data_IF_544771391092
#
_entry.id   IF_544771391092
#
_cell.length_a   1.000
_cell.length_b   1.000
_cell.length_c   1.000
_cell.angle_alpha   90.00
_cell.angle_beta   90.00
_cell.angle_gamma   90.00
#
_symmetry.space_group_name_H-M   'P 1'
#
loop_
_entity.id
_entity.type
_entity.pdbx_description
1 polymer ?
#
# COMPACT_ATOMS: atom_id res chain seq x y z
N UNK A 1 1.56 -21.90 1.17
CA UNK A 1 2.06 -21.36 0.10
C UNK A 1 1.55 -21.38 -0.81
N UNK A 2 1.15 -22.33 -1.91
CA UNK A 2 0.52 -22.19 -2.82
C UNK A 2 -0.78 -21.03 -2.90
N UNK A 3 -1.65 -21.14 -2.05
CA UNK A 3 -2.64 -20.26 -2.13
C UNK A 3 -2.33 -18.88 -2.04
N UNK A 4 -1.79 -18.61 -1.03
CA UNK A 4 -1.12 -17.28 -0.75
C UNK A 4 -0.29 -16.63 -1.84
N UNK A 5 0.84 -17.13 -2.59
CA UNK A 5 0.77 -16.64 -3.79
C UNK A 5 -0.06 -16.23 -4.72
N UNK A 6 -1.09 -17.41 -4.84
CA UNK A 6 -2.42 -17.27 -5.73
C UNK A 6 -3.16 -16.16 -5.11
N UNK A 7 -3.57 -15.95 -4.21
CA UNK A 7 -4.15 -14.39 -3.96
C UNK A 7 -3.53 -13.51 -3.72
N UNK A 8 -2.15 -13.27 -3.75
CA UNK A 8 -1.28 -11.86 -4.51
C UNK A 8 -1.73 -12.14 -5.41
N UNK A 9 -0.82 -12.61 -6.37
CA UNK A 9 -1.57 -12.72 -7.90
C UNK A 9 -3.11 -12.39 -8.58
N UNK A 10 -3.72 -12.40 -7.63
CA UNK A 10 -4.77 -12.10 -7.78
C UNK A 10 -5.16 -10.72 -7.24
N UNK A 11 -4.88 -10.20 -6.38
CA UNK A 11 -4.91 -8.85 -6.36
C UNK A 11 -3.84 -7.94 -7.23
N UNK A 12 -3.40 -8.43 -7.39
CA UNK A 12 -2.25 -7.26 -8.69
C UNK A 12 -3.04 -7.34 -9.94
N UNK A 13 -3.71 -8.24 -10.07
CA UNK A 13 -4.84 -8.32 -11.29
C UNK A 13 -5.87 -7.69 -11.05
N UNK A 14 -6.77 -7.63 -9.51
CA UNK A 14 -7.20 -6.86 -9.28
C UNK A 14 -6.87 -5.17 -9.72
N UNK A 15 -5.83 -5.03 -9.22
CA UNK A 15 -4.97 -3.38 -8.99
C UNK A 15 -5.05 -3.42 -10.75
N UNK A 16 -4.71 -4.00 -11.96
CA UNK A 16 -4.43 -3.84 -13.18
C UNK A 16 -5.75 -3.23 -13.43
N UNK A 17 -6.82 -3.83 -13.23
CA UNK A 17 -8.64 -3.27 -13.85
C UNK A 17 -8.89 -2.05 -13.68
N UNK A 18 -7.86 -1.46 -12.46
CA UNK A 18 -8.01 -0.06 -11.70
C UNK A 18 -7.81 1.33 -12.68
N UNK A 19 -6.87 0.50 -13.66
CA UNK A 19 -6.53 1.34 -14.74
C UNK A 19 -7.84 1.92 -16.11
N UNK A 20 -8.46 1.17 -15.90
CA UNK A 20 -10.06 0.94 -16.81
C UNK A 20 -10.99 2.20 -16.00
N UNK A 21 -11.08 2.28 -14.25
CA UNK A 21 -11.58 2.82 -13.86
C UNK A 21 -10.99 4.54 -13.81
N UNK A 22 -12.01 5.60 -14.15
CA UNK A 22 -11.76 6.64 -13.95
C UNK A 22 -11.08 7.20 -12.86
N UNK A 23 -9.86 8.58 -13.06
CA UNK A 23 -9.43 9.14 -11.93
C UNK A 23 -10.52 9.37 -10.94
N UNK A 24 -11.60 10.39 -11.30
CA UNK A 24 -11.93 10.75 -10.09
C UNK A 24 -13.10 10.02 -9.08
N UNK A 25 -13.44 9.19 -9.84
CA UNK A 25 -13.68 7.40 -8.73
C UNK A 25 -12.63 6.89 -7.60
N UNK A 26 -11.81 6.54 -8.13
CA UNK A 26 -10.41 6.40 -7.85
C UNK A 26 -10.01 7.45 -6.09
N UNK A 27 -10.22 8.69 -6.64
CA UNK A 27 -9.96 9.77 -5.29
C UNK A 27 -11.12 9.84 -4.55
N UNK A 28 -11.66 9.30 -4.75
CA UNK A 28 -13.17 9.64 -3.77
C UNK A 28 -13.22 8.39 -2.52
N UNK A 29 -13.50 9.03 -1.62
CA UNK A 29 -13.71 8.20 0.07
C UNK A 29 -14.70 6.91 -1.23
N UNK A 30 -14.14 5.82 -0.33
CA UNK A 30 -15.20 4.63 -0.65
C UNK A 30 -16.46 5.06 0.05
N UNK A 31 -16.68 5.01 1.17
CA UNK A 31 -17.37 5.90 2.09
C UNK A 31 -17.01 7.14 3.52
N UNK A 32 -17.68 7.75 3.86
CA UNK A 32 -17.74 8.84 4.35
C UNK A 32 -17.09 8.43 5.44
N UNK A 33 -15.69 9.20 5.96
CA UNK A 33 -14.77 8.66 7.00
C UNK A 33 -13.59 7.45 6.27
N UNK A 34 -13.92 7.30 4.98
CA UNK A 34 -13.09 5.85 4.54
C UNK A 34 -11.98 6.44 3.58
N UNK A 35 -10.92 5.51 3.32
CA UNK A 35 -9.84 5.84 2.76
C UNK A 35 -11.04 5.51 1.26
N UNK A 36 -10.35 6.53 -0.11
CA UNK A 36 -9.97 6.28 -1.54
C UNK A 36 -9.33 5.28 -1.79
N UNK A 37 -10.09 4.65 -3.06
CA UNK A 37 -9.37 3.29 -3.82
C UNK A 37 -7.79 3.73 -3.99
N UNK A 38 -7.50 5.14 -4.50
CA UNK A 38 -5.96 5.40 -4.42
C UNK A 38 -5.11 5.45 -3.17
N UNK A 39 -6.27 5.66 -2.28
CA UNK A 39 -5.15 5.70 -0.89
C UNK A 39 -4.97 4.39 -0.51
N UNK A 40 -5.99 3.59 -0.50
CA UNK A 40 -5.61 2.10 -0.03
C UNK A 40 -4.46 1.36 -1.15
N UNK A 41 -4.24 1.59 -2.59
CA UNK A 41 -3.23 1.26 -3.55
C UNK A 41 -1.88 1.71 -2.83
N UNK A 42 -1.79 3.06 -2.71
CA UNK A 42 -0.52 3.53 -2.20
C UNK A 42 -0.30 3.42 -1.13
N UNK A 43 -0.81 2.88 -0.13
CA UNK A 43 -0.68 2.63 1.15
C UNK A 43 0.07 1.19 0.95
N UNK A 44 -0.60 0.16 0.23
CA UNK A 44 -0.51 -1.55 -0.13
C UNK A 44 1.07 -1.39 -0.67
N UNK A 45 1.42 -0.17 -2.01
CA UNK A 45 2.30 0.24 -2.32
C UNK A 45 3.63 0.51 -1.69
N UNK A 46 3.55 1.69 -0.54
CA UNK A 46 4.46 1.98 0.58
C UNK A 46 4.87 0.64 1.26
N UNK A 47 3.79 -0.26 1.26
CA UNK A 47 4.33 -1.43 2.21
C UNK A 47 5.49 -2.25 1.48
N UNK A 48 5.23 -2.91 0.45
CA UNK A 48 5.59 -3.76 -0.71
C UNK A 48 7.08 -3.05 -0.70
N UNK A 49 7.22 -1.58 -1.10
CA UNK A 49 8.69 -0.64 -1.17
C UNK A 49 9.29 -1.09 0.08
N UNK A 50 8.66 -0.78 1.44
CA UNK A 50 9.37 -0.77 2.41
C UNK A 50 10.17 -2.51 2.85
N UNK A 51 8.84 -3.34 2.68
CA UNK A 51 9.68 -4.69 2.77
C UNK A 51 10.45 -5.11 1.76
N UNK A 52 10.39 -4.81 0.54
CA UNK A 52 11.32 -5.15 -0.27
C UNK A 52 13.00 -4.25 -0.25
N UNK A 53 13.12 -3.11 0.07
CA UNK A 53 14.50 -2.52 0.17
C UNK A 53 15.18 -2.73 1.47
N UNK A 54 13.78 -2.34 2.68
CA UNK A 54 14.58 -2.29 4.27
C UNK A 54 15.03 -4.17 4.57
N UNK A 55 13.83 -5.07 4.86
CA UNK A 55 13.10 -6.19 4.95
C UNK A 55 14.07 -7.32 4.68
N UNK A 56 13.80 -7.58 3.47
CA UNK A 56 13.90 -8.67 2.56
C UNK A 56 15.37 -8.61 2.51
N UNK A 57 16.39 -7.83 2.47
CA UNK A 57 18.13 -7.64 2.38
C UNK A 57 18.35 -8.10 3.80
N UNK A 58 18.05 -7.40 4.66
CA UNK A 58 18.26 -8.09 5.55
C UNK A 58 17.83 -8.97 6.64
N UNK A 59 17.08 -9.95 5.75
CA UNK A 59 16.50 -11.39 6.50
C UNK A 59 17.93 -12.20 6.39
N UNK A 60 18.54 -12.39 7.64
CA UNK A 60 19.32 -13.37 7.62
C UNK A 60 19.40 -14.02 8.65
N UNK A 61 19.59 -15.72 9.35
CA UNK A 61 19.37 -16.98 10.22
C UNK A 61 20.01 -15.55 11.22
N UNK A 62 18.57 -15.69 12.28
CA UNK A 62 18.92 -14.83 13.55
C UNK A 62 18.82 -13.68 13.82
N UNK A 63 18.64 -13.06 12.24
CA UNK A 63 18.32 -11.49 12.37
C UNK A 63 17.17 -10.73 13.10
N UNK A 64 17.46 -9.78 13.90
CA UNK A 64 16.42 -8.67 14.25
C UNK A 64 16.27 -7.85 13.64
N UNK A 65 14.78 -8.04 12.72
CA UNK A 65 14.80 -6.84 11.62
C UNK A 65 14.18 -5.91 12.32
N UNK A 66 14.16 -4.53 11.85
CA UNK A 66 14.08 -3.28 12.47
C UNK A 66 12.29 -3.37 12.72
N UNK A 67 12.12 -2.63 13.93
CA UNK A 67 10.15 -2.90 14.59
C UNK A 67 9.73 -2.35 13.15
N UNK A 68 8.54 -2.22 12.83
CA UNK A 68 7.58 -2.21 12.20
C UNK A 68 7.57 -0.34 12.36
N UNK A 69 7.64 0.08 10.95
CA UNK A 69 7.71 1.63 11.08
C UNK A 69 5.79 2.05 11.83
N UNK A 70 6.02 3.26 12.64
CA UNK A 70 5.04 3.65 12.68
C UNK A 70 3.87 3.57 11.94
N UNK A 71 2.42 3.03 11.87
CA UNK A 71 1.93 2.78 10.87
C UNK A 71 1.00 3.96 10.46
N UNK A 72 1.28 5.38 11.39
CA UNK A 72 0.53 6.34 11.31
C UNK A 72 1.28 7.50 10.42
N UNK A 73 2.57 7.26 10.74
CA UNK A 73 3.73 8.17 10.23
C UNK A 73 4.02 8.42 8.67
N UNK A 74 3.80 6.68 8.92
CA UNK A 74 4.25 6.33 6.92
C UNK A 74 2.49 7.10 6.05
N UNK A 75 1.95 6.83 7.21
CA UNK A 75 0.21 7.12 5.92
C UNK A 75 0.36 8.49 5.99
N UNK A 76 0.78 9.68 7.35
CA UNK A 76 0.66 10.60 7.26
C UNK A 76 1.42 11.93 6.83
N UNK A 77 2.33 11.43 6.56
CA UNK A 77 3.31 11.25 5.62
C UNK A 77 3.18 12.12 3.72
N UNK A 78 2.37 11.13 3.47
CA UNK A 78 1.85 11.01 2.26
C UNK A 78 0.72 11.59 2.19
N UNK A 79 -0.51 11.25 2.78
CA UNK A 79 -2.00 12.05 3.17
C UNK A 79 -2.00 13.56 3.23
N UNK A 80 -0.64 14.07 3.64
CA UNK A 80 -0.26 15.47 3.80
C UNK A 80 -0.15 15.99 2.59
N UNK A 81 0.23 15.36 1.83
CA UNK A 81 0.73 16.19 0.45
C UNK A 81 -0.27 15.68 -0.53
N UNK A 82 -1.40 14.97 -0.11
CA UNK A 82 -2.28 14.45 -1.02
C UNK A 82 -3.43 15.86 -0.67
N UNK A 83 -3.39 16.20 0.43
CA UNK A 83 -4.82 17.10 0.59
C UNK A 83 -4.12 19.03 0.70
N UNK A 84 -2.98 19.20 0.83
CA UNK A 84 -2.49 20.49 0.43
C UNK A 84 -2.12 21.03 -0.78
N UNK A 85 -2.51 20.47 -1.88
CA UNK A 85 -2.97 20.35 -3.06
C UNK A 85 -3.93 20.77 -3.55
N UNK A 86 -5.48 20.76 -2.86
CA UNK A 86 -6.87 21.48 -3.32
C UNK A 86 -7.26 22.81 -2.33
#
# INVERSE_FOLDING_TARGET
MAQTFASLTNSMVAIEKLYEVGEDRLIQPMREGKWSVREVVGHLESWDTHILSEWVPAIEEGARLSAFPDHEALIMRRLKCAKTSM
#
